data_IF_328052670214
#
_entry.id   IF_328052670214
#
_cell.length_a   1.000
_cell.length_b   1.000
_cell.length_c   1.000
_cell.angle_alpha   90.00
_cell.angle_beta   90.00
_cell.angle_gamma   90.00
#
_symmetry.space_group_name_H-M   'P 1'
#
loop_
_entity.id
_entity.type
_entity.pdbx_description
1 polymer ?
#
# COMPACT_ATOMS: atom_id res chain seq x y z
N UNK A 1 18.15 -15.34 10.67
CA UNK A 1 16.81 -15.83 10.15
C UNK A 1 16.45 -16.89 9.79
N UNK A 2 16.87 -17.97 10.54
CA UNK A 2 16.23 -19.34 10.80
C UNK A 2 16.27 -20.29 9.77
N UNK A 3 16.74 -19.92 8.39
CA UNK A 3 17.27 -20.26 7.35
C UNK A 3 17.88 -21.41 6.73
N UNK A 4 17.90 -22.28 6.03
CA UNK A 4 19.35 -23.17 5.77
C UNK A 4 19.90 -22.34 4.68
N UNK A 5 21.09 -22.29 4.60
CA UNK A 5 22.01 -21.39 4.15
C UNK A 5 22.42 -22.48 3.07
N UNK A 6 22.21 -23.71 2.70
CA UNK A 6 22.49 -24.27 1.33
C UNK A 6 21.83 -24.27 0.56
N UNK A 7 20.42 -23.76 0.68
CA UNK A 7 19.47 -23.53 -0.06
C UNK A 7 19.61 -21.99 -0.88
N UNK A 8 19.81 -20.95 0.29
CA UNK A 8 19.70 -20.22 -0.24
C UNK A 8 20.76 -19.26 -1.13
N UNK A 9 20.26 -18.35 -2.32
CA UNK A 9 21.26 -18.20 -3.26
C UNK A 9 22.39 -17.03 -2.55
N UNK A 10 23.93 -18.05 -2.81
CA UNK A 10 25.39 -17.54 -2.08
C UNK A 10 25.57 -16.76 -3.65
N UNK A 11 26.18 -15.05 -3.44
CA UNK A 11 27.09 -14.33 -3.62
C UNK A 11 28.30 -14.56 -4.09
N UNK A 12 28.90 -15.41 -5.39
CA UNK A 12 30.52 -15.85 -5.21
C UNK A 12 31.40 -14.18 -5.14
N UNK A 13 32.27 -14.76 -4.25
CA UNK A 13 33.32 -13.46 -4.01
C UNK A 13 33.83 -13.12 -5.21
N UNK A 14 34.00 -13.90 -6.28
CA UNK A 14 34.87 -14.21 -7.40
C UNK A 14 34.01 -13.08 -8.34
N UNK A 15 32.82 -12.93 -8.32
CA UNK A 15 32.22 -12.47 -8.90
C UNK A 15 31.38 -10.75 -8.38
N UNK A 16 31.62 -11.00 -7.17
CA UNK A 16 30.51 -9.73 -6.52
C UNK A 16 31.43 -9.01 -5.02
N UNK A 17 32.91 -9.46 -5.04
CA UNK A 17 33.57 -8.95 -4.13
C UNK A 17 33.03 -8.31 -2.90
N UNK A 18 31.79 -9.87 -2.26
CA UNK A 18 31.65 -9.54 -1.08
C UNK A 18 31.92 -9.58 0.12
N UNK A 19 32.65 -10.67 -0.25
CA UNK A 19 32.92 -12.04 0.78
C UNK A 19 32.52 -13.22 0.62
N UNK A 20 33.33 -14.12 1.29
CA UNK A 20 33.20 -15.46 1.05
C UNK A 20 31.29 -15.70 1.70
N UNK A 21 31.26 -15.19 2.29
CA UNK A 21 29.20 -15.49 3.36
C UNK A 21 28.56 -14.25 2.77
N UNK A 22 28.12 -14.25 1.84
CA UNK A 22 27.35 -13.07 1.24
C UNK A 22 26.48 -14.18 0.65
N UNK A 23 25.34 -13.32 0.91
CA UNK A 23 23.81 -13.96 -0.23
C UNK A 23 22.90 -13.13 -0.55
N UNK A 24 22.08 -13.08 -1.20
CA UNK A 24 21.10 -12.69 -2.03
C UNK A 24 19.91 -12.30 -0.68
N UNK A 25 19.57 -11.51 -0.72
CA UNK A 25 18.32 -10.85 -0.07
C UNK A 25 17.40 -10.15 -0.31
N UNK A 26 16.15 -9.40 -0.17
CA UNK A 26 15.19 -8.41 -0.44
C UNK A 26 14.62 -7.99 0.84
N UNK A 27 15.01 -6.95 1.07
CA UNK A 27 14.06 -6.17 1.61
C UNK A 27 12.37 -6.40 1.86
N UNK A 28 12.23 -6.89 2.95
CA UNK A 28 10.34 -6.99 3.45
C UNK A 28 9.42 -5.71 2.63
N UNK A 29 9.81 -4.56 3.31
CA UNK A 29 9.16 -3.01 2.90
C UNK A 29 9.09 -3.00 1.38
N UNK A 30 10.51 -3.22 0.57
CA UNK A 30 9.96 -3.04 -0.76
C UNK A 30 9.55 -4.16 -1.20
N UNK A 31 9.92 -5.32 -1.09
CA UNK A 31 8.51 -6.22 -1.05
C UNK A 31 7.38 -6.47 -1.28
N UNK A 32 6.97 -5.42 -0.60
CA UNK A 32 5.47 -4.97 0.17
C UNK A 32 5.33 -3.95 -0.75
N UNK A 33 6.04 -3.16 -1.05
CA UNK A 33 5.82 -2.01 -2.02
C UNK A 33 5.33 -2.36 -3.61
N UNK A 34 6.46 -3.39 -3.82
CA UNK A 34 6.06 -4.18 -5.07
C UNK A 34 5.07 -4.91 -5.44
N UNK A 35 4.36 -5.64 -4.51
CA UNK A 35 3.16 -5.98 -4.20
C UNK A 35 1.54 -5.10 -3.89
N UNK A 36 2.28 -4.55 -3.53
CA UNK A 36 0.98 -3.07 -3.69
C UNK A 36 1.05 -2.43 -5.33
N UNK A 37 2.03 -1.93 -5.50
CA UNK A 37 2.38 -1.62 -7.18
C UNK A 37 1.72 -2.81 -8.56
N UNK A 38 1.75 -4.22 -7.82
CA UNK A 38 1.25 -4.76 -8.71
C UNK A 38 -0.75 -5.23 -8.73
N UNK A 39 -0.82 -4.92 -7.39
CA UNK A 39 -2.23 -4.71 -6.73
C UNK A 39 -2.80 -3.50 -7.96
N UNK A 40 -2.35 -1.98 -7.83
CA UNK A 40 -2.58 -1.31 -8.35
C UNK A 40 -2.91 -1.56 -9.87
N UNK A 41 -1.40 -1.87 -10.46
CA UNK A 41 -1.88 -2.51 -12.16
C UNK A 41 -3.30 -3.47 -11.85
N UNK A 42 -3.45 -4.20 -11.21
CA UNK A 42 -4.55 -5.21 -11.51
C UNK A 42 -5.50 -4.31 -11.55
N UNK A 43 -5.80 -3.26 -10.22
CA UNK A 43 -7.17 -2.50 -9.70
C UNK A 43 -7.58 -1.63 -11.69
N UNK A 44 -5.92 -1.28 -12.01
CA UNK A 44 -6.18 -0.62 -13.11
C UNK A 44 -5.84 -0.90 -14.81
N UNK A 45 -6.10 -2.13 -14.76
CA UNK A 45 -5.87 -3.14 -15.73
C UNK A 45 -6.30 -2.67 -17.45
N UNK A 46 -7.44 -1.99 -17.50
CA UNK A 46 -7.38 -1.53 -18.52
C UNK A 46 -6.39 -0.16 -18.90
N UNK A 47 -6.00 0.72 -18.09
CA UNK A 47 -4.83 1.77 -18.46
C UNK A 47 -3.83 1.12 -18.49
N UNK A 48 -3.48 -0.06 -18.03
CA UNK A 48 -2.35 -1.44 -17.97
C UNK A 48 -2.37 -2.40 -18.79
N UNK A 49 -3.30 -2.31 -19.93
CA UNK A 49 -3.46 -3.14 -21.29
C UNK A 49 -3.80 -4.66 -20.31
N UNK A 50 -4.85 -4.54 -19.23
CA UNK A 50 -5.05 -5.57 -18.64
C UNK A 50 -6.39 -6.08 -18.42
N UNK A 51 -7.20 -7.26 -18.78
CA UNK A 51 -8.58 -7.48 -18.25
C UNK A 51 -9.30 -6.48 -17.26
N UNK A 52 -10.82 -5.99 -17.90
CA UNK A 52 -11.50 -4.72 -17.10
C UNK A 52 -11.82 -5.04 -15.36
N UNK A 53 -11.80 -4.10 -15.02
CA UNK A 53 -13.33 -3.41 -14.43
C UNK A 53 -13.75 -2.00 -15.39
N UNK A 54 -14.75 -1.15 -15.61
CA UNK A 54 -14.67 -0.17 -16.78
C UNK A 54 -14.35 1.06 -15.97
N UNK A 55 -13.94 1.64 -16.91
CA UNK A 55 -13.07 2.72 -17.02
C UNK A 55 -13.85 4.18 -17.47
N UNK A 56 -15.56 4.12 -18.09
CA UNK A 56 -15.96 5.10 -18.54
C UNK A 56 -16.59 6.23 -17.58
N UNK A 57 -16.50 6.45 -17.03
CA UNK A 57 -16.41 7.36 -15.26
C UNK A 57 -15.42 7.14 -14.47
N UNK A 58 -14.81 8.14 -13.96
CA UNK A 58 -13.71 7.79 -12.84
C UNK A 58 -15.22 8.08 -11.64
N UNK A 59 -15.31 7.05 -11.52
CA UNK A 59 -16.50 6.87 -10.18
C UNK A 59 -15.67 6.86 -8.58
N UNK A 60 -16.57 6.84 -7.81
CA UNK A 60 -16.02 7.33 -6.21
C UNK A 60 -14.93 5.64 -6.00
N UNK A 61 -15.36 5.13 -6.69
CA UNK A 61 -14.54 4.02 -6.32
C UNK A 61 -13.20 3.54 -7.11
N UNK A 62 -12.69 4.52 -7.68
CA UNK A 62 -11.41 4.89 -8.41
C UNK A 62 -10.51 5.92 -7.51
N UNK A 63 -11.39 6.95 -7.07
CA UNK A 63 -10.91 7.38 -6.31
C UNK A 63 -10.59 6.94 -4.96
N UNK A 64 -11.50 6.08 -4.29
CA UNK A 64 -11.02 5.27 -3.25
C UNK A 64 -9.98 4.31 -3.31
N UNK A 65 -9.89 3.27 -4.00
CA UNK A 65 -8.55 2.75 -4.62
C UNK A 65 -7.72 3.34 -4.63
N UNK A 66 -7.50 4.72 -5.16
CA UNK A 66 -6.17 5.30 -5.16
C UNK A 66 -6.22 5.82 -3.87
N UNK A 67 -6.96 6.24 -3.13
CA UNK A 67 -6.48 6.40 -1.79
C UNK A 67 -6.03 5.41 -0.66
N UNK A 68 -6.39 4.33 -0.96
CA UNK A 68 -6.81 3.22 -0.62
C UNK A 68 -4.88 2.97 -0.62
N UNK A 69 -4.77 2.59 -1.81
CA UNK A 69 -2.94 1.95 -2.27
C UNK A 69 -2.60 3.54 -1.55
N UNK A 70 -2.82 4.51 -1.61
CA UNK A 70 -1.57 6.06 -1.23
C UNK A 70 -1.65 5.38 0.25
N UNK A 71 -2.58 5.91 1.17
CA UNK A 71 -2.27 4.95 2.25
C UNK A 71 -1.62 4.25 2.49
N UNK A 72 -2.05 2.90 2.21
CA UNK A 72 -0.97 1.51 2.26
C UNK A 72 0.40 2.38 2.39
N UNK A 73 0.65 2.41 1.06
CA UNK A 73 1.92 2.80 0.47
C UNK A 73 2.60 3.69 1.72
N UNK A 74 2.09 4.87 2.25
CA UNK A 74 2.45 5.62 3.15
C UNK A 74 2.74 4.85 4.63
N UNK A 75 1.85 4.04 4.74
CA UNK A 75 1.73 2.89 6.25
C UNK A 75 3.46 2.35 5.69
N UNK A 76 3.50 1.39 4.69
CA UNK A 76 4.39 0.95 4.39
C UNK A 76 6.02 1.63 4.70
N UNK A 77 6.15 3.08 4.24
CA UNK A 77 7.16 4.15 4.23
C UNK A 77 7.04 4.12 5.87
N UNK A 78 6.36 4.57 6.55
CA UNK A 78 6.59 4.97 7.64
C UNK A 78 6.50 3.49 9.03
N UNK A 79 5.93 2.51 8.44
CA UNK A 79 6.33 1.62 9.36
C UNK A 79 7.59 0.31 8.79
N UNK A 80 8.26 0.74 7.72
CA UNK A 80 9.50 0.18 7.14
C UNK A 80 9.83 -1.22 7.95
N UNK A 81 9.64 -2.23 7.88
CA UNK A 81 9.99 -3.20 8.43
C UNK A 81 11.64 -4.08 7.52
N UNK A 82 12.16 -4.04 8.33
CA UNK A 82 13.78 -4.20 7.81
C UNK A 82 13.98 -5.79 7.80
N UNK A 83 13.19 -6.57 7.72
CA UNK A 83 13.38 -7.90 7.83
C UNK A 83 14.19 -8.37 6.06
N UNK A 84 14.34 -9.04 6.05
CA UNK A 84 15.08 -9.65 4.84
C UNK A 84 14.42 -10.77 4.44
N UNK A 85 14.17 -10.50 3.19
CA UNK A 85 13.78 -12.20 2.39
C UNK A 85 14.40 -12.65 1.98
N UNK A 86 14.75 -13.89 1.97
CA UNK A 86 15.96 -14.80 1.47
C UNK A 86 15.91 -14.99 0.47
N UNK A 87 16.53 -15.23 -0.97
CA UNK A 87 16.26 -15.56 -2.14
C UNK A 87 16.85 -17.54 -1.91
N UNK A 88 16.09 -18.29 -2.48
CA UNK A 88 16.35 -19.52 -2.86
C UNK A 88 16.36 -19.97 -3.86
N UNK A 89 17.61 -21.36 -3.97
CA UNK A 89 17.30 -21.72 -5.42
C UNK A 89 16.28 -23.06 -5.30
N UNK A 90 15.26 -22.84 -6.05
CA UNK A 90 14.14 -24.06 -6.03
C UNK A 90 13.86 -24.68 -7.57
N UNK A 91 13.35 -25.84 -7.49
CA UNK A 91 13.28 -26.51 -8.74
C UNK A 91 12.10 -25.76 -9.54
N UNK A 92 12.09 -26.20 -10.56
CA UNK A 92 11.57 -25.52 -11.77
C UNK A 92 11.82 -23.88 -12.19
N UNK A 93 12.76 -23.14 -10.78
CA UNK A 93 12.97 -21.86 -11.83
C UNK A 93 14.20 -21.31 -12.14
N UNK A 94 14.16 -20.25 -13.07
CA UNK A 94 15.98 -20.26 -13.81
C UNK A 94 16.52 -19.36 -12.63
N UNK A 95 15.42 -18.81 -11.84
CA UNK A 95 16.14 -17.36 -10.45
C UNK A 95 15.66 -18.12 -9.41
N UNK A 96 16.52 -17.54 -8.62
CA UNK A 96 16.23 -17.41 -7.20
C UNK A 96 14.89 -17.16 -6.47
N UNK A 97 14.33 -17.39 -6.04
CA UNK A 97 12.80 -16.99 -5.71
C UNK A 97 12.64 -16.72 -4.19
N UNK A 98 12.22 -15.76 -4.05
CA UNK A 98 11.98 -15.06 -2.71
C UNK A 98 11.31 -16.23 -1.81
N UNK A 99 11.85 -16.53 -0.44
CA UNK A 99 11.10 -17.12 0.68
C UNK A 99 10.21 -16.25 1.33
N UNK A 100 9.17 -16.07 1.03
CA UNK A 100 7.99 -14.92 2.47
C UNK A 100 7.93 -15.51 3.57
N UNK A 101 8.47 -16.78 4.31
CA UNK A 101 8.30 -17.73 5.60
C UNK A 101 9.43 -16.54 6.78
N UNK A 102 9.48 -15.66 6.08
CA UNK A 102 10.49 -14.88 7.40
C UNK A 102 9.95 -15.24 8.84
N UNK A 103 10.78 -15.10 9.48
CA UNK A 103 9.98 -15.61 11.06
C UNK A 103 9.65 -13.51 11.47
N UNK A 104 8.49 -13.48 11.29
CA UNK A 104 7.84 -11.69 11.43
C UNK A 104 7.71 -11.98 13.18
N UNK A 105 7.92 -11.02 14.14
CA UNK A 105 7.18 -11.08 15.32
C UNK A 105 6.06 -10.19 15.16
N UNK A 106 4.51 -10.89 15.10
CA UNK A 106 3.77 -10.50 15.17
C UNK A 106 2.61 -9.53 16.77
N UNK A 107 2.08 -9.16 16.26
CA UNK A 107 0.80 -8.65 17.19
C UNK A 107 -0.34 -9.47 17.26
N UNK A 108 -0.73 -9.88 18.19
CA UNK A 108 -1.46 -10.94 18.53
C UNK A 108 -2.93 -10.11 18.21
N UNK A 109 -3.31 -10.74 16.94
CA UNK A 109 -4.57 -9.86 16.29
C UNK A 109 -5.79 -10.41 16.90
N UNK A 110 -5.76 -11.41 17.27
CA UNK A 110 -6.96 -12.32 18.33
C UNK A 110 -7.02 -11.37 19.88
N UNK A 111 -6.37 -11.35 20.49
CA UNK A 111 -6.31 -10.25 21.44
C UNK A 111 -6.55 -8.53 21.00
N UNK A 112 -5.97 -8.69 20.25
CA UNK A 112 -6.24 -7.42 19.94
C UNK A 112 -8.14 -6.86 19.28
N UNK A 113 -8.35 -7.61 18.34
CA UNK A 113 -9.37 -7.57 17.78
C UNK A 113 -10.97 -7.64 19.05
N UNK A 114 -10.49 -8.24 19.85
CA UNK A 114 -11.07 -8.87 21.10
C UNK A 114 -10.89 -7.53 22.19
N UNK A 115 -10.23 -7.01 22.23
CA UNK A 115 -9.83 -5.84 23.53
C UNK A 115 -10.99 -4.81 22.34
N UNK A 116 -10.46 -4.33 21.03
CA UNK A 116 -11.07 -3.52 20.50
C UNK A 116 -12.76 -3.47 20.35
N UNK A 117 -13.21 -4.66 20.03
CA UNK A 117 -14.99 -4.79 20.70
C UNK A 117 -15.36 -4.75 21.59
N UNK A 118 -14.49 -5.26 22.77
CA UNK A 118 -15.13 -4.70 23.86
C UNK A 118 -14.86 -3.22 24.04
N UNK A 119 -14.08 -2.56 23.59
CA UNK A 119 -13.61 -0.86 24.50
C UNK A 119 -14.22 -0.27 22.79
N UNK A 120 -15.01 -0.66 21.94
CA UNK A 120 -15.27 0.52 20.69
C UNK A 120 -16.59 0.71 21.24
N UNK A 121 -16.96 2.10 21.10
CA UNK A 121 -19.02 2.80 21.27
C UNK A 121 -19.58 1.79 20.52
N UNK A 122 -21.05 1.86 21.12
CA UNK A 122 -21.95 1.55 19.99
C UNK A 122 -21.99 2.34 18.94
N UNK A 123 -22.30 1.51 17.55
CA UNK A 123 -21.99 1.47 16.61
C UNK A 123 -23.21 2.17 15.94
N UNK A 124 -23.85 1.26 16.26
CA UNK A 124 -25.61 1.28 15.97
C UNK A 124 -26.08 3.11 16.70
N UNK A 125 -26.16 3.40 17.75
CA UNK A 125 -26.28 4.41 18.49
C UNK A 125 -25.31 5.71 17.74
N UNK A 126 -24.06 5.07 17.33
CA UNK A 126 -23.07 6.47 16.57
C UNK A 126 -23.41 7.07 15.31
N UNK A 127 -23.95 5.93 14.46
CA UNK A 127 -24.36 5.97 13.32
C UNK A 127 -26.00 6.41 13.14
N UNK A 128 -27.22 6.04 14.64
CA UNK A 128 -28.32 7.16 14.50
C UNK A 128 -28.06 9.05 14.97
N UNK A 129 -26.78 8.64 15.53
CA UNK A 129 -27.25 10.26 16.35
C UNK A 129 -26.07 10.99 15.71
N UNK A 130 -24.67 10.81 14.87
CA UNK A 130 -23.36 11.15 14.30
C UNK A 130 -24.44 11.94 12.91
N UNK A 131 -25.34 11.08 12.63
CA UNK A 131 -26.01 11.76 11.09
C UNK A 131 -25.91 13.39 10.82
N UNK A 132 -25.56 14.03 10.11
CA UNK A 132 -25.58 15.24 9.57
C UNK A 132 -26.87 15.72 9.11
N UNK A 133 -27.43 16.63 10.42
CA UNK A 133 -28.88 16.59 9.36
C UNK A 133 -28.67 18.07 8.01
N UNK A 134 -30.46 18.57 7.56
CA UNK A 134 -30.32 19.36 6.34
C UNK A 134 -29.38 20.22 6.36
N UNK A 135 -29.11 20.55 7.68
CA UNK A 135 -28.34 22.10 8.42
C UNK A 135 -27.04 21.66 9.08
N UNK A 136 -26.05 22.20 9.09
CA UNK A 136 -24.74 22.20 10.06
C UNK A 136 -24.83 22.30 11.24
N UNK A 137 -24.29 21.65 11.91
CA UNK A 137 -25.06 21.64 13.46
C UNK A 137 -24.05 23.15 13.94
N UNK A 138 -25.09 23.63 14.86
CA UNK A 138 -24.41 24.75 15.55
C UNK A 138 -23.33 24.86 16.40
N UNK A 139 -22.39 25.97 15.91
CA UNK A 139 -20.73 25.70 16.37
C UNK A 139 -19.86 24.42 15.80
N UNK A 140 -20.26 23.72 14.69
CA UNK A 140 -19.55 22.96 13.74
C UNK A 140 -18.70 23.43 12.69
N UNK A 141 -17.32 23.30 12.30
CA UNK A 141 -16.61 23.74 11.54
C UNK A 141 -16.26 22.52 10.65
N UNK A 142 -16.58 22.95 9.42
CA UNK A 142 -15.84 21.53 8.67
C UNK A 142 -14.84 21.84 7.60
N UNK A 143 -14.25 21.02 7.75
CA UNK A 143 -13.21 20.96 6.93
C UNK A 143 -13.50 21.40 5.59
N UNK A 144 -13.02 22.08 3.91
CA UNK A 144 -13.53 22.32 2.65
C UNK A 144 -12.97 21.13 2.04
N UNK A 145 -13.99 20.51 1.24
CA UNK A 145 -13.55 19.10 0.52
C UNK A 145 -12.29 19.28 -0.50
N UNK A 146 -11.42 17.95 -0.71
CA UNK A 146 -10.46 18.40 -1.97
C UNK A 146 -11.35 18.54 -3.20
N UNK A 147 -10.44 19.48 -4.16
CA UNK A 147 -10.92 19.24 -5.51
C UNK A 147 -11.40 18.28 -6.19
N UNK A 148 -10.60 17.20 -6.07
CA UNK A 148 -11.42 15.97 -6.88
C UNK A 148 -12.87 15.94 -6.07
N UNK A 149 -13.25 16.10 -5.16
CA UNK A 149 -14.62 15.56 -4.93
C UNK A 149 -15.67 16.57 -5.57
N UNK A 150 -15.48 17.47 -5.61
CA UNK A 150 -15.97 18.92 -6.73
C UNK A 150 -15.88 18.20 -7.94
N UNK A 151 -14.86 18.37 -8.88
CA UNK A 151 -14.83 17.50 -9.87
C UNK A 151 -16.02 16.44 -10.45
N UNK A 152 -15.63 15.44 -9.44
CA UNK A 152 -16.55 14.37 -9.59
C UNK A 152 -18.19 14.83 -9.43
N UNK A 153 -18.54 15.58 -8.97
CA UNK A 153 -19.72 15.73 -9.15
C UNK A 153 -20.58 17.43 -10.08
N UNK A 154 -19.03 17.47 -10.87
CA UNK A 154 -19.31 18.39 -12.06
C UNK A 154 -19.74 19.94 -11.52
N UNK A 155 -18.89 20.08 -9.98
CA UNK A 155 -19.51 21.79 -9.59
C UNK A 155 -17.48 22.30 -9.01
N UNK A 156 -17.79 23.69 -9.22
CA UNK A 156 -16.69 24.21 -9.46
C UNK A 156 -16.45 24.36 -7.94
N UNK A 157 -15.21 24.12 -7.45
CA UNK A 157 -14.51 24.07 -5.85
C UNK A 157 -14.67 25.51 -5.46
N UNK A 158 -15.26 26.13 -4.37
CA UNK A 158 -15.53 27.75 -4.23
C UNK A 158 -13.90 27.90 -3.31
N UNK A 159 -13.17 26.79 -2.80
CA UNK A 159 -11.95 26.90 -2.17
C UNK A 159 -11.18 26.28 -2.39
N UNK A 160 -11.05 26.04 -4.34
CA UNK A 160 -10.04 25.39 -4.87
C UNK A 160 -8.40 26.79 -4.73
N UNK A 161 -7.56 26.04 -4.17
CA UNK A 161 -6.33 26.14 -4.08
C UNK A 161 -5.22 26.12 -5.61
N UNK A 162 -4.64 26.88 -5.90
CA UNK A 162 -4.07 26.90 -6.68
C UNK A 162 -2.66 26.00 -6.86
N UNK A 163 -2.54 24.84 -7.50
CA UNK A 163 -1.33 24.02 -7.34
C UNK A 163 0.37 24.82 -7.46
N UNK A 164 1.21 25.17 -6.57
CA UNK A 164 2.22 25.67 -7.34
C UNK A 164 3.06 24.64 -8.19
N UNK A 165 3.65 24.92 -9.17
CA UNK A 165 3.65 23.47 -9.87
C UNK A 165 5.06 22.88 -9.55
N UNK A 166 4.68 21.65 -9.81
CA UNK A 166 5.89 20.67 -9.30
C UNK A 166 6.03 20.37 -8.21
N UNK A 167 5.09 19.38 -7.69
CA UNK A 167 5.27 18.21 -6.56
C UNK A 167 4.42 17.24 -6.70
N UNK A 168 4.52 16.58 -7.85
CA UNK A 168 4.21 14.93 -8.10
C UNK A 168 5.60 14.17 -7.62
N UNK A 169 5.45 12.78 -7.32
CA UNK A 169 6.78 12.17 -7.44
C UNK A 169 6.58 11.35 -9.10
N UNK A 170 7.29 11.60 -9.55
CA UNK A 170 6.90 10.84 -10.68
C UNK A 170 6.49 9.82 -10.83
N UNK A 171 4.92 9.85 -11.19
CA UNK A 171 4.56 8.22 -11.39
C UNK A 171 5.51 7.68 -12.92
N UNK A 172 5.61 6.21 -12.36
CA UNK A 172 6.51 5.59 -13.31
C UNK A 172 7.88 5.59 -13.67
N UNK A 173 8.61 5.87 -12.79
CA UNK A 173 10.47 6.16 -12.77
C UNK A 173 11.00 5.28 -12.28
N UNK A 174 10.61 3.94 -11.13
CA UNK A 174 11.13 2.85 -10.92
C UNK A 174 10.53 1.42 -11.24
N UNK A 175 10.80 0.85 -12.45
CA UNK A 175 10.60 -0.27 -12.73
C UNK A 175 11.71 -1.40 -13.09
N UNK A 176 12.45 -0.96 -12.15
CA UNK A 176 13.61 -2.27 -11.91
C UNK A 176 14.26 -2.29 -10.57
N UNK A 177 13.31 -2.76 -9.79
CA UNK A 177 13.90 -3.78 -8.40
C UNK A 177 12.97 -5.25 -8.91
#
# INVERSE_FOLDING_TARGET
MGTDPSTVAKLEDEIWGLGNDSYATIFDAYHQVHCLNSLRHHAYGEYYNQSRARADKMKQREIHINHCIDILLQHIQCNANLDLIPLHWIETQQYPFPDMSINKQCVNFDKFTEWRKANTIDMDKYVEVMKMGEMIKPGVKQLPAADQYYEYWGFENPNHKPKPEGHGLPLDVDNNL
#
